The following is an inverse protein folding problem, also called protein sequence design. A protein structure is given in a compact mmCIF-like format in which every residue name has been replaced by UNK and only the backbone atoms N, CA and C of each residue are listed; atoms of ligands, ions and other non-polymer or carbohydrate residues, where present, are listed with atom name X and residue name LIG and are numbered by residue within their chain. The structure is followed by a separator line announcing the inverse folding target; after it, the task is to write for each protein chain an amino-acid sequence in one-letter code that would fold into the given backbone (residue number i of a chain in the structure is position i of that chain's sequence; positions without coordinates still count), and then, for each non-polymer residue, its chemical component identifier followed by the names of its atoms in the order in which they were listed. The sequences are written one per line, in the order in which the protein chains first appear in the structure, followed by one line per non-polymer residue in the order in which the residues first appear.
data_IF_700820785530
#
_entry.id   IF_700820785530
#
_cell.length_a   1.000
_cell.length_b   1.000
_cell.length_c   1.000
_cell.angle_alpha   90.00
_cell.angle_beta   90.00
_cell.angle_gamma   90.00
#
_symmetry.space_group_name_H-M   'P 1'
#
loop_
_entity.id
_entity.type
_entity.pdbx_description
1 polymer ?
#
# COMPACT_ATOMS: atom_id res chain seq x y z
N UNK A 1 -2.05 -17.39 -5.94
CA UNK A 1 -1.99 -18.57 -6.59
C UNK A 1 -2.89 -19.27 -6.40
N UNK A 2 -3.27 -19.34 -5.44
CA UNK A 2 -4.87 -20.25 -5.58
C UNK A 2 -6.08 -19.88 -6.51
N UNK A 3 -6.16 -18.60 -6.61
CA UNK A 3 -6.83 -18.49 -8.07
C UNK A 3 -6.37 -18.19 -8.75
N UNK A 4 -5.70 -18.78 -9.39
CA UNK A 4 -5.16 -18.50 -11.32
C UNK A 4 -5.52 -20.52 -11.81
N UNK A 5 -6.19 -19.90 -12.30
CA UNK A 5 -6.53 -20.92 -13.52
C UNK A 5 -5.69 -21.10 -14.40
N UNK A 6 -5.64 -22.82 -14.89
CA UNK A 6 -4.06 -23.38 -15.63
C UNK A 6 -5.52 -24.38 -16.43
N UNK A 7 -5.50 -24.16 -17.78
CA UNK A 7 -6.59 -24.55 -18.31
C UNK A 7 -8.02 -24.81 -18.15
N UNK A 8 -8.14 -23.66 -17.52
CA UNK A 8 -9.80 -23.31 -17.13
C UNK A 8 -10.18 -23.81 -15.46
N UNK A 9 -9.22 -24.41 -14.83
CA UNK A 9 -9.62 -25.53 -13.39
C UNK A 9 -8.81 -24.70 -12.66
N UNK A 10 -8.86 -24.53 -11.11
CA UNK A 10 -8.14 -24.06 -10.04
C UNK A 10 -7.60 -25.17 -9.57
N UNK A 11 -6.42 -25.47 -9.88
CA UNK A 11 -5.64 -26.69 -9.37
C UNK A 11 -4.60 -26.53 -8.13
N UNK A 12 -4.91 -25.33 -7.44
CA UNK A 12 -4.44 -25.28 -6.25
C UNK A 12 -5.55 -25.28 -5.42
N UNK A 13 -6.68 -25.28 -5.42
CA UNK A 13 -7.75 -25.70 -4.62
C UNK A 13 -7.88 -27.40 -4.48
N UNK A 14 -7.63 -28.27 -5.56
CA UNK A 14 -7.27 -29.73 -5.20
C UNK A 14 -6.34 -29.91 -3.90
N UNK A 15 -5.47 -29.48 -4.18
CA UNK A 15 -4.28 -29.02 -2.65
C UNK A 15 -5.17 -29.14 -1.40
N UNK A 16 -6.10 -28.33 -1.30
CA UNK A 16 -6.57 -27.98 0.43
C UNK A 16 -7.93 -29.38 -0.14
N UNK A 17 -8.08 -29.84 -0.80
CA UNK A 17 -9.38 -30.81 -0.59
C UNK A 17 -8.71 -31.85 -0.53
N UNK A 18 -7.47 -32.38 -0.76
CA UNK A 18 -6.91 -33.70 -0.52
C UNK A 18 -6.46 -34.21 0.66
N UNK A 19 -6.74 -33.11 1.84
CA UNK A 19 -6.26 -33.67 3.56
C UNK A 19 -7.32 -32.58 4.13
N UNK A 20 -7.56 -33.21 5.02
CA UNK A 20 -8.25 -33.08 6.57
C UNK A 20 -7.84 -32.15 7.33
N UNK A 21 -7.77 -30.95 6.73
CA UNK A 21 -6.96 -29.52 7.38
C UNK A 21 -7.63 -29.51 8.64
N UNK A 22 -6.78 -29.19 10.06
CA UNK A 22 -7.17 -28.87 11.21
C UNK A 22 -7.69 -27.37 11.48
N UNK A 23 -6.50 -26.59 10.53
CA UNK A 23 -6.78 -25.31 11.24
C UNK A 23 -6.45 -24.84 9.27
N UNK A 24 -7.16 -23.25 8.79
CA UNK A 24 -6.87 -22.14 8.19
C UNK A 24 -6.76 -21.24 8.89
N UNK A 25 -5.56 -20.55 7.82
CA UNK A 25 -5.14 -19.25 8.51
C UNK A 25 -5.14 -18.72 7.01
N UNK A 26 -6.69 -17.60 7.11
CA UNK A 26 -6.38 -16.36 5.86
C UNK A 26 -5.71 -15.09 6.56
N UNK A 27 -4.87 -15.05 5.34
CA UNK A 27 -3.86 -13.42 5.75
C UNK A 27 -4.95 -12.64 4.84
N UNK A 28 -5.16 -11.51 5.53
CA UNK A 28 -5.46 -10.12 4.94
C UNK A 28 -7.17 -10.42 4.76
N UNK A 29 -7.90 -11.48 5.48
CA UNK A 29 -9.15 -11.26 5.55
C UNK A 29 -9.93 -11.12 5.12
N UNK A 30 -10.00 -9.38 5.58
CA UNK A 30 -11.26 -8.47 4.65
C UNK A 30 -10.98 -8.92 2.95
N UNK A 31 -10.14 -8.91 2.65
CA UNK A 31 -10.45 -9.60 0.76
C UNK A 31 -11.42 -10.93 0.45
N UNK A 32 -11.31 -12.17 1.88
CA UNK A 32 -12.42 -12.88 1.75
C UNK A 32 -13.75 -12.92 1.04
N UNK A 33 -14.60 -11.87 1.04
CA UNK A 33 -15.51 -11.48 0.29
C UNK A 33 -15.52 -10.97 -1.36
N UNK A 34 -14.47 -11.21 -1.52
CA UNK A 34 -14.63 -10.40 -2.93
C UNK A 34 -14.46 -12.02 -3.76
N UNK A 35 -15.27 -11.91 -4.82
CA UNK A 35 -15.78 -12.82 -5.48
C UNK A 35 -15.16 -14.05 -5.58
N UNK A 36 -13.49 -13.27 -6.67
CA UNK A 36 -11.96 -14.13 -6.83
C UNK A 36 -11.72 -14.70 -5.45
N UNK A 37 -12.08 -14.59 -4.28
CA UNK A 37 -11.77 -15.40 -2.98
C UNK A 37 -12.48 -15.86 -1.98
N UNK A 38 -13.61 -15.44 -2.55
CA UNK A 38 -14.83 -16.53 -1.84
C UNK A 38 -14.73 -18.15 -2.22
N UNK A 39 -13.97 -18.54 -3.04
CA UNK A 39 -13.91 -19.43 -3.37
C UNK A 39 -12.91 -20.26 -2.10
N UNK A 40 -11.75 -19.47 -1.91
CA UNK A 40 -11.41 -20.14 -0.50
C UNK A 40 -12.28 -19.82 0.54
N UNK A 41 -13.39 -19.57 0.95
CA UNK A 41 -13.85 -19.77 2.58
C UNK A 41 -14.80 -21.41 1.89
N UNK A 42 -14.75 -21.52 1.42
CA UNK A 42 -15.29 -22.95 1.13
C UNK A 42 -14.68 -24.18 0.86
N UNK A 43 -13.28 -23.77 1.44
CA UNK A 43 -12.07 -25.11 1.72
C UNK A 43 -12.92 -25.50 3.18
N UNK A 44 -12.68 -26.46 3.44
CA UNK A 44 -12.92 -27.27 5.18
C UNK A 44 -11.87 -27.65 5.66
N UNK A 45 -12.08 -26.83 6.50
CA UNK A 45 -11.47 -27.20 7.58
C UNK A 45 -12.32 -27.17 9.01
N UNK A 46 -11.43 -27.69 10.31
CA UNK A 46 -12.19 -27.63 11.67
C UNK A 46 -12.21 -26.45 12.42
N UNK A 47 -10.90 -25.60 12.07
CA UNK A 47 -11.02 -24.18 12.90
C UNK A 47 -10.27 -23.39 11.05
N UNK A 48 -11.03 -21.85 11.83
CA UNK A 48 -10.04 -21.12 10.94
C UNK A 48 -10.12 -19.63 11.36
N UNK A 49 -8.76 -19.13 11.16
CA UNK A 49 -8.41 -18.10 11.90
C UNK A 49 -8.32 -16.91 10.87
N UNK A 50 -8.85 -15.95 11.09
CA UNK A 50 -8.67 -14.42 9.98
C UNK A 50 -7.55 -13.75 10.53
N UNK A 51 -6.58 -13.26 9.79
CA UNK A 51 -5.87 -12.12 10.39
C UNK A 51 -5.66 -11.11 9.33
N UNK A 52 -6.03 -9.76 9.92
CA UNK A 52 -5.80 -8.74 8.95
C UNK A 52 -5.66 -7.29 10.00
N UNK A 53 -4.58 -6.37 9.67
CA UNK A 53 -4.15 -5.11 9.93
C UNK A 53 -5.92 -4.04 10.19
N UNK A 54 -6.23 -4.54 8.74
CA UNK A 54 -7.73 -3.30 8.22
C UNK A 54 -9.00 -4.22 8.54
N UNK A 55 -9.69 -4.03 9.34
CA UNK A 55 -10.77 -4.55 9.15
C UNK A 55 -12.18 -3.64 8.57
N UNK A 56 -11.58 -2.39 8.49
CA UNK A 56 -12.56 -1.66 8.22
C UNK A 56 -12.86 -1.85 6.56
N UNK A 57 -14.19 -2.05 5.71
CA UNK A 57 -13.92 -2.12 4.17
C UNK A 57 -14.57 -0.94 4.39
N UNK A 58 -14.53 -0.42 2.69
CA UNK A 58 -15.09 0.65 2.13
C UNK A 58 -16.81 0.54 1.83
N UNK A 59 -16.88 -1.10 1.47
CA UNK A 59 -18.48 -1.59 0.88
C UNK A 59 -19.25 -1.91 1.94
N UNK A 60 -18.48 -1.71 3.38
CA UNK A 60 -19.66 -2.01 4.60
C UNK A 60 -20.17 -3.23 4.81
N UNK A 61 -18.88 -4.20 3.97
CA UNK A 61 -18.97 -5.68 3.90
C UNK A 61 -18.32 -6.32 5.05
N UNK A 62 -17.96 -6.05 6.43
CA UNK A 62 -17.28 -6.70 7.61
C UNK A 62 -18.07 -8.11 7.64
N UNK A 63 -19.33 -7.64 7.95
CA UNK A 63 -20.48 -9.04 8.15
C UNK A 63 -20.09 -10.38 7.63
N UNK A 64 -19.89 -10.05 6.35
CA UNK A 64 -19.82 -11.19 5.17
C UNK A 64 -18.27 -11.75 5.88
N UNK A 65 -17.02 -11.49 6.50
CA UNK A 65 -15.88 -11.79 7.19
C UNK A 65 -16.40 -12.40 8.43
N UNK A 66 -16.72 -11.81 9.07
CA UNK A 66 -17.79 -12.32 10.18
C UNK A 66 -18.77 -13.86 9.58
N UNK A 67 -19.16 -13.64 9.37
CA UNK A 67 -19.91 -14.77 8.55
C UNK A 67 -19.03 -15.72 8.40
N UNK A 68 -18.10 -15.81 7.58
CA UNK A 68 -17.16 -17.00 6.63
C UNK A 68 -16.21 -17.36 7.75
N UNK A 69 -15.98 -16.74 8.59
CA UNK A 69 -14.38 -16.85 9.37
C UNK A 69 -15.02 -17.34 10.76
N UNK A 70 -15.36 -15.89 11.92
CA UNK A 70 -16.27 -16.01 12.91
C UNK A 70 -15.74 -14.67 13.51
N UNK A 71 -16.53 -14.24 14.51
CA UNK A 71 -16.46 -12.81 15.30
C UNK A 71 -14.74 -11.93 15.42
N UNK A 72 -14.53 -11.26 15.44
CA UNK A 72 -13.31 -10.06 16.08
C UNK A 72 -13.13 -10.97 17.24
N UNK A 73 -11.81 -11.91 17.64
CA UNK A 73 -11.80 -12.45 19.19
C UNK A 73 -10.76 -11.28 19.89
N UNK A 74 -9.64 -10.72 18.90
CA UNK A 74 -8.36 -9.57 19.36
C UNK A 74 -8.13 -9.00 18.59
N UNK A 75 -8.34 -7.50 18.85
CA UNK A 75 -7.49 -6.13 18.58
C UNK A 75 -6.16 -5.81 19.01
N UNK A 76 -5.53 -5.72 18.97
CA UNK A 76 -3.86 -4.99 19.07
C UNK A 76 -4.01 -3.44 18.53
N UNK A 77 -4.57 -2.40 19.45
CA UNK A 77 -4.21 -1.35 19.28
C UNK A 77 -3.06 -0.91 19.16
N UNK A 78 -2.83 0.26 17.95
CA UNK A 78 -1.42 0.72 17.26
C UNK A 78 -0.55 1.31 18.34
N UNK A 79 -1.32 2.05 18.92
CA UNK A 79 -0.70 2.59 20.18
C UNK A 79 0.30 1.28 21.21
N UNK A 80 -0.41 -0.04 21.59
CA UNK A 80 -0.06 -0.65 22.79
C UNK A 80 0.90 -1.02 21.32
N UNK A 81 1.12 -1.64 20.36
CA UNK A 81 2.31 -2.15 19.69
C UNK A 81 3.34 -1.24 20.02
N UNK A 82 3.11 0.33 19.38
CA UNK A 82 3.80 1.11 19.10
C UNK A 82 4.76 1.46 20.85
N UNK A 83 3.97 1.25 21.63
CA UNK A 83 4.44 1.32 23.07
C UNK A 83 5.80 0.02 23.57
N UNK A 84 5.00 -1.06 23.01
CA UNK A 84 5.83 -2.20 22.85
C UNK A 84 6.94 -3.02 22.17
N UNK A 85 7.30 -1.50 21.19
CA UNK A 85 8.53 -1.61 20.26
C UNK A 85 8.15 -2.59 19.31
N UNK A 86 7.09 -3.38 18.98
CA UNK A 86 6.48 -3.92 18.04
C UNK A 86 6.41 -3.31 16.50
N UNK A 87 6.14 -1.65 16.53
CA UNK A 87 6.09 -0.74 15.06
C UNK A 87 6.82 0.33 16.01
N UNK A 88 7.34 1.00 14.80
CA UNK A 88 8.39 2.56 14.58
C UNK A 88 7.09 3.35 15.31
N UNK A 89 7.81 4.02 16.36
CA UNK A 89 7.02 5.26 16.02
C UNK A 89 7.03 6.16 14.72
N UNK A 90 6.11 6.78 14.18
CA UNK A 90 5.62 7.23 12.94
C UNK A 90 5.49 9.00 12.72
N UNK A 91 5.95 9.30 12.49
CA UNK A 91 5.43 11.17 12.56
C UNK A 91 4.78 11.26 10.89
N UNK A 92 3.72 11.62 10.69
CA UNK A 92 2.69 11.52 9.44
C UNK A 92 2.40 13.02 9.64
N UNK A 93 2.92 13.99 8.47
CA UNK A 93 2.75 15.23 7.87
C UNK A 93 1.67 15.11 6.85
N UNK A 94 1.39 16.19 6.81
CA UNK A 94 0.32 16.48 5.20
C UNK A 94 0.96 17.31 4.81
N UNK A 95 1.21 17.57 3.78
CA UNK A 95 2.02 18.56 2.84
C UNK A 95 1.26 18.84 1.68
N UNK A 96 0.76 20.46 1.53
CA UNK A 96 -0.77 21.08 1.02
C UNK A 96 0.41 21.68 0.02
N UNK A 97 0.06 21.58 -1.39
CA UNK A 97 -0.15 22.48 -2.72
C UNK A 97 -1.25 23.20 -3.19
N UNK A 98 -0.70 23.92 -4.12
CA UNK A 98 -2.31 24.48 -4.66
C UNK A 98 -2.43 23.71 -6.23
N UNK A 99 -3.38 23.81 -7.13
CA UNK A 99 -3.86 23.50 -8.47
C UNK A 99 -2.90 24.32 -9.35
N UNK A 100 -2.51 24.35 -10.39
CA UNK A 100 -2.21 25.68 -11.16
C UNK A 100 -3.45 26.30 -11.65
N UNK A 101 -3.64 26.90 -12.26
CA UNK A 101 -4.66 28.06 -12.96
C UNK A 101 -5.42 27.15 -13.95
N UNK A 102 -4.70 26.58 -14.99
CA UNK A 102 -4.96 25.65 -16.09
C UNK A 102 -5.60 24.33 -14.98
N UNK A 103 -4.98 23.54 -13.89
CA UNK A 103 -5.43 22.26 -13.49
C UNK A 103 -6.93 22.50 -12.65
N UNK A 104 -7.05 24.22 -12.31
CA UNK A 104 -8.07 24.44 -11.46
C UNK A 104 -9.44 24.47 -12.23
N UNK A 105 -9.26 25.36 -13.63
CA UNK A 105 -10.16 25.35 -14.46
C UNK A 105 -10.15 23.98 -15.08
N UNK A 106 -9.37 23.13 -15.12
CA UNK A 106 -10.02 21.70 -15.66
C UNK A 106 -10.31 20.90 -14.45
N UNK A 107 -10.01 20.92 -12.99
CA UNK A 107 -10.85 20.56 -12.24
C UNK A 107 -12.46 21.09 -11.85
N UNK A 108 -12.69 21.90 -11.94
CA UNK A 108 -14.31 22.97 -11.80
C UNK A 108 -14.98 22.18 -12.70
N UNK A 109 -14.64 21.95 -14.41
CA UNK A 109 -15.94 21.28 -15.22
C UNK A 109 -15.77 19.78 -14.94
N UNK A 110 -14.54 19.02 -14.49
CA UNK A 110 -14.39 17.67 -14.31
C UNK A 110 -15.77 16.95 -13.72
N UNK A 111 -15.41 15.55 -13.89
CA UNK A 111 -16.61 14.46 -12.91
C UNK A 111 -15.75 14.24 -12.19
N UNK A 112 -16.03 13.22 -11.26
CA UNK A 112 -15.50 13.19 -9.73
C UNK A 112 -14.30 12.63 -9.70
N UNK A 113 -14.15 11.22 -10.67
CA UNK A 113 -13.04 10.30 -11.44
C UNK A 113 -12.36 11.00 -11.62
N UNK A 114 -12.35 11.98 -12.27
CA UNK A 114 -11.32 12.98 -13.09
C UNK A 114 -11.02 14.10 -12.41
N UNK A 115 -11.50 14.90 -11.57
CA UNK A 115 -11.46 15.88 -10.42
C UNK A 115 -10.31 14.97 -9.28
N UNK A 116 -10.62 13.74 -8.81
CA UNK A 116 -9.87 13.60 -8.14
C UNK A 116 -8.16 13.20 -8.88
N UNK A 117 -8.33 12.41 -9.87
CA UNK A 117 -7.00 12.28 -11.03
C UNK A 117 -6.12 13.65 -11.04
N UNK A 118 -6.90 14.95 -11.49
CA UNK A 118 -6.59 15.95 -11.72
C UNK A 118 -5.73 16.34 -10.14
N UNK A 119 -6.40 16.36 -9.07
CA UNK A 119 -5.89 16.85 -7.84
C UNK A 119 -4.56 16.00 -7.48
N UNK A 120 -4.77 14.94 -7.94
CA UNK A 120 -3.90 13.24 -7.45
C UNK A 120 -2.37 13.49 -8.16
N UNK A 121 -2.29 14.03 -9.56
CA UNK A 121 -1.65 14.46 -10.13
C UNK A 121 -0.63 15.62 -10.70
N UNK A 122 -1.32 16.61 -9.49
CA UNK A 122 -0.80 18.16 -9.64
C UNK A 122 0.44 18.42 -9.50
N UNK A 123 0.65 19.07 -10.79
CA UNK A 123 2.32 19.42 -11.05
C UNK A 123 2.80 20.41 -9.66
N UNK A 124 1.98 20.86 -8.72
CA UNK A 124 2.46 21.82 -7.63
C UNK A 124 2.86 20.38 -6.87
N UNK A 125 2.93 19.16 -6.61
CA UNK A 125 3.57 18.24 -6.14
C UNK A 125 4.91 17.88 -6.16
N UNK A 126 5.52 18.70 -7.61
CA UNK A 126 6.20 17.66 -8.14
C UNK A 126 7.66 18.95 -7.45
N UNK A 127 7.42 19.82 -7.61
CA UNK A 127 8.28 21.12 -6.30
C UNK A 127 8.08 20.59 -4.91
N UNK A 128 7.06 20.02 -4.57
CA UNK A 128 6.96 19.28 -3.00
C UNK A 128 8.27 18.46 -2.82
N UNK A 129 8.33 17.28 -3.84
CA UNK A 129 8.70 16.18 -3.75
C UNK A 129 10.32 16.40 -3.50
N UNK A 130 10.58 17.26 -4.90
CA UNK A 130 12.13 17.70 -5.18
C UNK A 130 12.54 18.67 -3.85
N UNK A 131 11.34 19.36 -2.63
CA UNK A 131 12.13 19.90 -1.91
C UNK A 131 12.55 18.95 -0.15
N UNK A 132 11.50 17.76 -0.29
CA UNK A 132 11.40 16.57 0.34
C UNK A 132 12.58 15.87 0.27
N UNK A 133 12.97 15.76 -0.75
CA UNK A 133 14.06 15.00 -1.10
C UNK A 133 15.57 15.95 -0.45
N UNK A 134 15.26 17.24 -1.36
CA UNK A 134 16.58 17.84 -0.69
C UNK A 134 16.65 17.91 0.84
N UNK A 135 15.55 17.94 1.49
CA UNK A 135 15.50 18.12 3.23
C UNK A 135 16.00 16.63 3.37
N UNK A 136 15.70 15.98 2.78
CA UNK A 136 16.43 14.49 3.40
C UNK A 136 17.44 13.71 2.89
N UNK A 137 18.08 14.68 2.53
CA UNK A 137 19.42 14.35 1.39
C UNK A 137 20.02 12.99 2.58
N UNK A 138 20.44 11.98 2.14
CA UNK A 138 21.24 11.17 2.52
C UNK A 138 20.32 10.03 3.65
N UNK A 139 19.35 10.16 3.57
CA UNK A 139 18.02 9.10 3.72
C UNK A 139 17.02 8.24 3.33
N UNK A 140 17.22 7.62 3.55
CA UNK A 140 16.70 6.61 2.36
C UNK A 140 14.90 6.82 2.07
N UNK A 141 14.73 7.16 1.02
CA UNK A 141 13.42 7.83 0.88
C UNK A 141 12.86 6.92 -0.36
N UNK A 142 11.30 6.19 0.29
CA UNK A 142 9.91 5.74 -0.38
C UNK A 142 9.00 6.25 -1.06
N UNK A 143 9.25 6.38 -2.54
CA UNK A 143 8.28 7.49 -2.95
C UNK A 143 6.94 6.78 -3.71
N UNK A 144 5.55 6.98 -3.36
CA UNK A 144 4.56 6.28 -3.43
C UNK A 144 3.36 7.19 -4.07
N UNK A 145 2.78 5.97 -4.79
CA UNK A 145 1.49 6.68 -6.15
C UNK A 145 0.82 5.90 -6.29
N UNK A 146 -0.33 5.83 -7.07
CA UNK A 146 -1.17 4.92 -7.53
C UNK A 146 -1.44 5.54 -9.00
N UNK A 147 -0.49 6.46 -10.00
CA UNK A 147 -0.28 6.76 -10.90
C UNK A 147 0.91 6.52 -11.70
N UNK A 148 1.19 5.91 -12.66
CA UNK A 148 2.23 5.08 -12.99
C UNK A 148 2.95 6.59 -14.01
N UNK A 149 2.31 7.30 -14.95
CA UNK A 149 2.74 8.33 -15.38
C UNK A 149 3.37 9.58 -14.55
N UNK A 150 2.90 9.71 -13.09
CA UNK A 150 3.25 10.74 -12.41
C UNK A 150 4.79 10.28 -12.02
N UNK A 151 4.73 8.54 -11.64
CA UNK A 151 5.90 8.13 -11.05
C UNK A 151 6.78 8.02 -12.07
N UNK A 152 7.02 7.88 -13.25
CA UNK A 152 7.46 8.02 -14.08
C UNK A 152 8.22 9.27 -14.24
N UNK A 153 7.40 10.14 -14.55
CA UNK A 153 7.62 11.64 -13.93
C UNK A 153 8.56 12.01 -13.13
N UNK A 154 8.71 11.48 -11.76
CA UNK A 154 9.13 11.62 -10.62
C UNK A 154 10.76 10.90 -10.89
N UNK A 155 10.38 9.20 -11.08
CA UNK A 155 11.42 8.81 -11.22
C UNK A 155 12.34 9.33 -12.56
N UNK A 156 12.22 9.88 -13.37
CA UNK A 156 12.99 10.32 -14.27
C UNK A 156 13.76 11.58 -13.67
N UNK A 157 13.10 12.76 -13.16
CA UNK A 157 13.67 13.60 -12.77
C UNK A 157 14.73 13.76 -11.53
N UNK A 158 14.45 12.35 -10.94
CA UNK A 158 15.24 12.03 -9.61
C UNK A 158 16.42 11.15 -10.07
N UNK A 159 16.17 10.44 -11.20
CA UNK A 159 16.86 9.14 -11.81
C UNK A 159 16.76 8.14 -10.39
N UNK A 160 16.25 7.86 -10.15
CA UNK A 160 15.40 7.09 -9.24
C UNK A 160 15.01 6.11 -9.71
N UNK A 161 15.42 4.14 -9.09
CA UNK A 161 14.21 3.24 -10.14
C UNK A 161 12.92 3.44 -9.79
N UNK A 162 11.93 2.70 -11.14
CA UNK A 162 10.55 3.10 -10.80
C UNK A 162 10.28 1.07 -10.71
N UNK A 163 9.32 0.82 -9.68
CA UNK A 163 8.56 -0.22 -9.70
C UNK A 163 7.27 -0.44 -9.58
N UNK A 164 6.47 -0.91 -10.64
CA UNK A 164 5.56 -0.63 -11.02
C UNK A 164 4.57 -2.59 -11.10
N UNK A 165 3.60 -2.51 -11.81
CA UNK A 165 2.73 -3.61 -11.46
C UNK A 165 3.46 -4.38 -13.06
N UNK A 166 4.20 -4.13 -14.08
CA UNK A 166 4.53 -4.29 -15.13
C UNK A 166 6.44 -4.80 -15.27
N UNK A 167 6.91 -4.30 -13.88
CA UNK A 167 8.16 -4.51 -13.89
C UNK A 167 8.76 -6.02 -13.23
N UNK A 168 9.41 -6.40 -13.70
CA UNK A 168 9.78 -8.22 -13.91
C UNK A 168 9.95 -8.00 -12.44
N UNK A 169 9.60 -9.65 -12.28
CA UNK A 169 10.04 -10.02 -10.50
C UNK A 169 11.62 -9.60 -10.51
N UNK A 170 12.48 -10.19 -11.45
CA UNK A 170 14.05 -9.68 -11.33
C UNK A 170 14.65 -8.50 -11.22
N UNK A 171 13.72 -7.81 -11.52
CA UNK A 171 14.19 -6.02 -11.98
C UNK A 171 13.74 -5.51 -10.67
N UNK A 172 12.71 -5.96 -10.09
CA UNK A 172 11.92 -5.86 -8.53
C UNK A 172 13.01 -6.05 -7.37
N UNK A 173 13.40 -7.20 -7.64
CA UNK A 173 14.31 -7.87 -6.39
C UNK A 173 15.38 -6.84 -6.03
N UNK A 174 16.32 -6.87 -7.73
CA UNK A 174 17.46 -6.02 -7.92
C UNK A 174 17.36 -4.40 -7.09
N UNK A 175 16.29 -3.60 -7.76
CA UNK A 175 15.84 -2.49 -6.72
C UNK A 175 15.64 -2.56 -5.62
N UNK A 176 14.85 -4.02 -5.35
CA UNK A 176 14.40 -3.96 -3.14
C UNK A 176 15.96 -3.49 -2.54
N UNK A 177 17.20 -5.00 -3.09
CA UNK A 177 18.19 -5.08 -2.68
C UNK A 177 19.05 -3.89 -2.92
N UNK A 178 19.11 -3.31 -3.98
CA UNK A 178 19.76 -2.00 -4.13
C UNK A 178 19.78 -1.03 -3.33
N UNK A 179 18.39 -0.51 -2.86
CA UNK A 179 17.60 -0.24 -1.53
C UNK A 179 17.91 -0.22 -0.15
N UNK A 180 17.86 -1.78 0.14
CA UNK A 180 18.19 -2.17 1.20
C UNK A 180 20.04 -1.97 1.62
N UNK A 181 20.37 -2.07 0.57
CA UNK A 181 21.80 -2.17 1.02
C UNK A 181 22.18 -0.50 1.27
N UNK A 182 21.82 0.40 0.48
CA UNK A 182 21.96 2.13 0.73
C UNK A 182 22.67 2.13 -0.82
N UNK A 183 22.23 1.41 -1.57
CA UNK A 183 23.61 1.66 -3.03
C UNK A 183 22.65 2.88 -3.59
N UNK A 184 20.81 2.49 -3.20
CA UNK A 184 20.30 4.13 -3.81
C UNK A 184 19.53 3.91 -2.68
N UNK A 185 19.12 5.59 -2.52
CA UNK A 185 18.68 6.58 -1.65
C UNK A 185 17.61 6.79 -1.65
N UNK A 186 16.88 6.98 -3.12
CA UNK A 186 15.27 7.05 -3.22
C UNK A 186 14.75 5.76 -4.47
N UNK A 187 13.57 5.18 -3.73
CA UNK A 187 12.86 4.27 -4.73
C UNK A 187 11.72 4.87 -4.76
N UNK A 188 10.82 4.44 -6.19
CA UNK A 188 9.68 5.12 -6.54
C UNK A 188 8.71 3.81 -6.66
N UNK A 189 7.74 3.80 -6.26
CA UNK A 189 6.97 2.23 -6.40
C UNK A 189 5.41 2.89 -6.79
N UNK A 190 4.58 2.07 -7.56
CA UNK A 190 3.05 2.26 -7.55
C UNK A 190 2.69 1.65 -6.19
N UNK A 191 1.59 1.41 -6.29
CA UNK A 191 0.42 0.82 -5.35
C UNK A 191 0.51 -0.57 -5.60
N UNK A 192 0.50 -0.73 -6.79
CA UNK A 192 0.89 -2.81 -7.39
C UNK A 192 1.60 -2.87 -7.11
N UNK A 193 3.29 -2.63 -6.52
CA UNK A 193 4.10 -3.06 -6.02
C UNK A 193 4.05 -3.49 -4.48
N UNK A 194 2.64 -2.79 -3.70
CA UNK A 194 2.45 -2.60 -2.29
C UNK A 194 2.24 -3.97 -2.31
N UNK A 195 1.42 -4.57 -2.47
CA UNK A 195 0.58 -5.93 -2.29
C UNK A 195 0.82 -7.44 -1.78
N UNK A 196 2.44 -7.27 -2.40
CA UNK A 196 2.97 -8.42 -2.59
C UNK A 196 4.52 -8.22 -1.73
N UNK A 197 5.14 -7.52 -1.50
CA UNK A 197 6.44 -7.48 -1.47
C UNK A 197 6.80 -6.96 0.26
N UNK A 198 7.72 -7.15 0.98
CA UNK A 198 8.39 -6.61 2.08
C UNK A 198 9.24 -5.61 1.42
N UNK A 199 8.15 -4.44 1.65
CA UNK A 199 9.23 -3.30 0.95
C UNK A 199 10.48 -3.17 2.40
N UNK A 200 11.38 -2.70 1.97
CA UNK A 200 12.53 -2.01 2.31
C UNK A 200 12.36 -1.09 3.29
N UNK A 201 12.72 -1.18 4.78
CA UNK A 201 12.83 -0.27 5.52
C UNK A 201 12.78 1.15 4.79
N UNK A 202 12.21 2.21 4.75
CA UNK A 202 12.95 3.45 4.38
C UNK A 202 12.48 3.89 5.91
N UNK A 203 13.61 5.23 5.91
CA UNK A 203 13.60 6.16 6.96
C UNK A 203 12.26 7.61 6.44
N UNK A 204 11.77 7.60 5.78
CA UNK A 204 10.79 8.47 4.85
C UNK A 204 10.64 8.15 4.04
N UNK A 205 8.97 7.86 4.18
CA UNK A 205 7.73 7.85 2.99
C UNK A 205 7.23 9.00 2.29
N UNK A 206 7.12 8.77 1.30
CA UNK A 206 6.23 10.53 0.15
C UNK A 206 5.36 9.95 -0.04
N UNK A 207 4.03 9.83 -0.12
CA UNK A 207 2.77 9.43 -0.95
C UNK A 207 2.50 10.77 -1.60
N UNK A 208 2.57 10.47 -2.86
CA UNK A 208 2.24 11.61 -3.74
C UNK A 208 0.75 11.57 -4.40
N UNK A 209 0.63 10.64 -4.60
CA UNK A 209 -1.29 10.20 -5.07
C UNK A 209 -1.24 8.44 -3.90
N UNK A 210 -3.24 8.53 -3.75
CA UNK A 210 -3.29 8.08 -2.99
C UNK A 210 -4.50 6.91 -4.29
N UNK A 211 -5.41 6.61 -3.88
CA UNK A 211 -6.40 6.06 -3.99
C UNK A 211 -7.70 6.34 -3.91
N UNK A 212 -8.52 6.72 -5.08
CA UNK A 212 -9.80 7.48 -4.53
C UNK A 212 -10.94 6.27 -3.44
N UNK A 213 -10.96 6.38 -2.37
CA UNK A 213 -11.72 5.74 -1.58
C UNK A 213 -11.11 4.99 -0.72
N UNK A 214 -9.38 4.33 -0.76
CA UNK A 214 -8.54 3.52 -0.20
C UNK A 214 -8.33 3.93 1.45
N UNK A 215 -8.92 4.31 2.14
CA UNK A 215 -8.28 4.53 3.68
C UNK A 215 -7.63 3.29 4.16
N UNK A 216 -8.19 2.00 3.28
CA UNK A 216 -7.66 0.91 3.89
C UNK A 216 -6.09 0.92 3.45
N UNK A 217 -5.68 0.83 2.23
CA UNK A 217 -4.17 1.08 1.18
C UNK A 217 -3.37 1.71 2.40
N UNK A 218 -3.84 3.25 2.22
CA UNK A 218 -3.10 3.41 3.35
C UNK A 218 -2.75 3.17 4.46
N UNK A 219 -3.57 2.62 5.60
CA UNK A 219 -3.41 2.18 6.89
C UNK A 219 -1.96 0.73 6.51
N UNK A 220 -2.53 0.10 5.26
CA UNK A 220 -1.57 -0.79 5.03
C UNK A 220 0.19 -0.94 4.52
N UNK A 221 0.18 0.54 3.96
CA UNK A 221 1.52 1.52 3.67
C UNK A 221 2.18 1.73 4.65
N UNK A 222 1.25 2.54 5.91
CA UNK A 222 2.02 2.70 7.06
C UNK A 222 2.12 1.63 7.55
N UNK A 223 2.05 1.03 8.25
CA UNK A 223 2.27 -0.09 8.55
C UNK A 223 3.55 -1.06 8.08
N UNK A 224 3.59 -0.98 6.67
CA UNK A 224 5.05 -1.28 6.31
C UNK A 224 6.26 -0.65 6.42
N UNK A 225 5.90 0.73 6.60
CA UNK A 225 7.10 1.76 6.80
C UNK A 225 7.32 1.55 8.14
N UNK A 226 6.65 1.24 8.94
CA UNK A 226 6.40 1.53 10.48
C UNK A 226 7.24 0.03 11.20
N UNK A 227 7.87 -0.64 10.35
CA UNK A 227 9.11 -2.16 11.23
C UNK A 227 10.01 -1.31 12.10
N UNK A 228 9.95 -1.50 13.12
CA UNK A 228 11.01 -1.62 14.20
C UNK A 228 12.50 -1.36 13.60
N UNK A 229 13.35 -0.15 13.06
CA UNK A 229 13.75 -0.01 13.11
C UNK A 229 15.33 -0.78 13.62
N UNK A 230 16.49 -1.32 13.63
CA UNK A 230 17.77 -1.62 14.48
C UNK A 230 18.13 -0.66 15.51
N UNK A 231 18.44 0.84 14.85
CA UNK A 231 18.92 1.94 15.56
C UNK A 231 17.68 2.57 16.12
N UNK A 232 16.40 1.86 16.30
CA UNK A 232 15.45 2.97 17.06
C UNK A 232 14.68 3.75 16.45
N UNK A 233 15.78 4.29 15.58
CA UNK A 233 14.96 5.35 14.42
C UNK A 233 12.98 5.12 14.34
N UNK A 234 12.49 6.16 14.70
CA UNK A 234 11.40 6.24 13.93
C UNK A 234 10.77 6.70 12.64
N UNK A 235 9.68 6.56 11.58
CA UNK A 235 9.36 6.91 10.34
C UNK A 235 8.30 8.49 10.11
N UNK A 236 8.98 9.00 9.85
CA UNK A 236 8.50 10.11 8.87
C UNK A 236 7.64 9.86 7.04
N UNK A 237 6.32 10.18 7.29
CA UNK A 237 6.03 9.84 6.57
C UNK A 237 4.56 11.33 5.93
N UNK A 238 5.19 11.44 4.61
CA UNK A 238 4.56 12.55 3.71
C UNK A 238 3.27 12.22 3.40
N UNK A 239 2.14 12.97 2.98
CA UNK A 239 1.29 13.20 2.33
C UNK A 239 0.88 13.89 1.48
N UNK A 240 1.24 14.56 0.48
CA UNK A 240 1.54 15.59 -0.71
C UNK A 240 -0.23 15.39 -0.84
N UNK A 241 -1.15 16.64 -0.63
CA UNK A 241 -2.45 17.03 -1.29
C UNK A 241 -2.43 18.07 -2.06
N UNK A 242 -3.58 18.50 -3.11
CA UNK A 242 -3.54 19.34 -3.47
C UNK A 242 -4.61 19.93 -2.55
N UNK A 243 -4.57 21.74 -2.37
CA UNK A 243 -5.63 22.45 -1.70
C UNK A 243 -7.28 22.15 -2.21
N UNK A 244 -8.11 22.57 -1.54
CA UNK A 244 -9.41 23.41 -2.02
C UNK A 244 -9.98 22.05 -3.07
N UNK A 245 -9.44 20.69 -2.62
CA UNK A 245 -9.84 19.50 -3.77
C UNK A 245 -10.65 18.57 -3.11
N UNK A 246 -11.26 17.79 -3.66
CA UNK A 246 -12.37 16.45 -2.74
C UNK A 246 -11.21 15.60 -2.46
#
# INVERSE_FOLDING_TARGET
VVTRKTKGEYRALELFDSRDWGLIIYDEVHLLPAPVFRMAADLQSRRRLGLTATLVREDGREDDVFSLIGPKRYDAPWKELEMAGYIATAECVEVRTTLTSEERMAYATAETKQRYRIAATSRGKDAVVDKLLARHQGEQVLIIGAYVEQLEGIAARTNAPLVHGTTSTKKREEAFDAFRSGEISTLVVSKVANFSIDLPDAAVGIQVSGTFGSRQEEAQRLGRLLRPKADGGGALFYTVVARDTL
#
